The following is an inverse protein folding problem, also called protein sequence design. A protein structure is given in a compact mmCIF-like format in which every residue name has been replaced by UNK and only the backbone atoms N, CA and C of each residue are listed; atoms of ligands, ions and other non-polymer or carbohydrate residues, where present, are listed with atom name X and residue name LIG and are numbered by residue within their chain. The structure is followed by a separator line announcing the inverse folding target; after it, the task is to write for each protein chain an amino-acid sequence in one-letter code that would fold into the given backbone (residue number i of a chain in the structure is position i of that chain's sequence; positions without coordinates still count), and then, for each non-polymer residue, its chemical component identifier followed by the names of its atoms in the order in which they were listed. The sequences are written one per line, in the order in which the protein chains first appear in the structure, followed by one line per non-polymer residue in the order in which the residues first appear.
data_IF_944276286508
#
_entry.id   IF_944276286508
#
_cell.length_a   1.000
_cell.length_b   1.000
_cell.length_c   1.000
_cell.angle_alpha   90.00
_cell.angle_beta   90.00
_cell.angle_gamma   90.00
#
_symmetry.space_group_name_H-M   'P 1'
#
loop_
_entity.id
_entity.type
_entity.pdbx_description
1 polymer ?
#
# COMPACT_ATOMS: atom_id res chain seq x y z
N UNK A 1 22.18 -31.04 7.52
CA UNK A 1 20.83 -30.78 6.14
C UNK A 1 20.13 -29.53 6.68
N UNK A 2 19.86 -28.61 5.78
CA UNK A 2 19.18 -27.47 6.37
C UNK A 2 17.35 -27.77 6.08
N UNK A 3 16.61 -27.76 6.73
CA UNK A 3 14.91 -27.72 6.77
C UNK A 3 14.55 -26.48 6.47
N UNK A 4 13.52 -27.63 5.99
CA UNK A 4 12.14 -26.67 5.12
C UNK A 4 11.70 -24.88 5.96
N UNK A 5 11.81 -25.27 7.51
CA UNK A 5 11.00 -24.45 8.41
C UNK A 5 12.70 -23.33 8.20
N UNK A 6 14.03 -23.42 8.26
CA UNK A 6 14.78 -22.78 7.71
C UNK A 6 14.71 -22.34 6.94
N UNK A 7 14.69 -23.11 5.37
CA UNK A 7 14.52 -21.96 4.12
C UNK A 7 13.72 -21.16 4.35
N UNK A 8 12.35 -21.20 4.63
CA UNK A 8 11.33 -20.38 5.24
C UNK A 8 12.07 -19.10 5.95
N UNK A 9 12.40 -19.16 6.95
CA UNK A 9 12.86 -18.38 8.01
C UNK A 9 13.87 -17.18 7.48
N UNK A 10 14.28 -18.23 6.44
CA UNK A 10 16.06 -17.53 5.57
C UNK A 10 15.30 -16.96 4.50
N UNK A 11 14.71 -17.44 3.68
CA UNK A 11 14.07 -16.20 2.77
C UNK A 11 13.45 -15.17 2.65
N UNK A 12 12.43 -15.46 4.24
CA UNK A 12 12.13 -13.89 4.44
C UNK A 12 12.44 -13.07 5.86
N UNK A 13 13.63 -13.31 5.87
CA UNK A 13 14.82 -12.56 6.15
C UNK A 13 14.98 -12.56 7.66
N UNK A 14 14.17 -13.77 8.40
CA UNK A 14 14.38 -13.74 10.08
C UNK A 14 15.30 -14.40 10.79
N UNK A 15 16.04 -15.35 9.68
CA UNK A 15 17.75 -15.45 10.30
C UNK A 15 18.54 -14.86 8.94
N UNK A 16 19.78 -14.34 9.94
CA UNK A 16 20.61 -13.66 9.78
C UNK A 16 20.54 -12.31 8.20
N UNK A 17 19.32 -11.55 8.43
CA UNK A 17 18.94 -10.39 7.76
C UNK A 17 20.37 -9.48 6.93
N UNK A 18 20.13 -9.79 5.86
CA UNK A 18 21.23 -9.34 5.05
C UNK A 18 21.15 -7.58 4.84
N UNK A 19 20.10 -6.99 4.80
CA UNK A 19 20.28 -5.59 4.85
C UNK A 19 20.27 -5.09 6.19
N UNK A 20 20.82 -3.51 6.05
CA UNK A 20 20.57 -2.52 6.99
C UNK A 20 19.76 -1.32 6.83
N UNK A 21 19.07 -1.63 5.06
CA UNK A 21 18.25 -0.52 4.87
C UNK A 21 16.53 -0.93 5.03
N UNK A 22 15.82 -0.48 5.67
CA UNK A 22 14.48 -0.94 5.30
C UNK A 22 13.93 -1.06 4.16
N UNK A 23 14.22 -0.67 3.18
CA UNK A 23 13.38 0.05 2.17
C UNK A 23 13.98 -1.71 1.31
N UNK A 24 15.40 -2.16 1.51
CA UNK A 24 16.03 -3.24 1.07
C UNK A 24 14.91 -4.29 1.51
N UNK A 25 14.68 -4.61 2.65
CA UNK A 25 13.99 -5.14 3.00
C UNK A 25 12.62 -5.48 2.41
N UNK A 26 11.51 -4.40 2.09
CA UNK A 26 10.32 -4.29 1.79
C UNK A 26 10.01 -4.64 -0.03
N UNK A 27 11.87 -3.41 -0.67
CA UNK A 27 11.92 -4.68 -1.85
C UNK A 27 12.18 -6.06 -2.07
N UNK A 28 12.49 -6.97 -1.17
CA UNK A 28 13.05 -8.41 -1.19
C UNK A 28 11.66 -8.84 -0.89
N UNK A 29 10.72 -8.09 -0.20
CA UNK A 29 9.04 -9.13 -0.08
C UNK A 29 8.72 -8.64 -0.82
N UNK A 30 8.58 -7.43 -1.84
CA UNK A 30 7.47 -6.79 -2.70
C UNK A 30 6.90 -6.05 -2.01
N UNK A 31 6.04 -6.51 -0.87
CA UNK A 31 4.87 -5.83 -0.37
C UNK A 31 5.23 -6.52 1.11
N UNK A 32 4.43 -5.79 2.08
CA UNK A 32 4.28 -5.82 3.72
C UNK A 32 3.12 -5.08 4.09
N UNK A 33 2.09 -6.41 4.58
CA UNK A 33 1.24 -6.01 4.60
C UNK A 33 0.84 -5.14 6.57
N UNK A 34 0.45 -3.96 5.76
CA UNK A 34 0.59 -2.91 6.91
C UNK A 34 -0.67 -2.38 7.09
N UNK A 35 -1.97 -3.40 7.29
CA UNK A 35 -3.05 -2.98 8.14
C UNK A 35 -2.36 -2.08 9.39
N UNK A 36 -2.09 -3.09 10.11
CA UNK A 36 -1.65 -2.21 11.48
C UNK A 36 -0.24 -1.74 11.20
N UNK A 37 -0.52 -0.45 11.35
CA UNK A 37 0.98 0.44 11.20
C UNK A 37 2.01 -0.16 11.84
N UNK A 38 1.98 0.15 13.16
CA UNK A 38 2.86 -0.29 14.01
C UNK A 38 3.61 -1.77 13.82
N UNK A 39 2.79 -2.48 13.96
CA UNK A 39 3.08 -4.09 13.66
C UNK A 39 3.99 -4.39 11.97
N UNK A 40 3.19 -3.77 11.27
CA UNK A 40 3.76 -3.16 10.23
C UNK A 40 5.92 -2.88 10.20
N UNK A 41 5.78 -1.86 10.96
CA UNK A 41 7.04 -1.16 11.69
C UNK A 41 7.83 -2.37 11.80
N UNK A 42 7.15 -3.01 12.84
CA UNK A 42 7.82 -3.87 13.56
C UNK A 42 8.35 -4.89 12.91
N UNK A 43 7.28 -5.43 12.10
CA UNK A 43 7.78 -6.75 10.51
C UNK A 43 8.99 -6.21 9.76
N UNK A 44 9.41 -4.83 9.78
CA UNK A 44 10.39 -4.64 8.63
C UNK A 44 11.56 -4.87 9.46
N UNK A 45 11.39 -3.96 10.71
CA UNK A 45 12.70 -3.96 11.71
C UNK A 45 13.15 -5.55 12.47
N UNK A 46 12.27 -6.91 11.98
CA UNK A 46 12.67 -7.78 12.83
C UNK A 46 13.68 -8.36 11.40
N UNK A 47 13.30 -8.02 10.02
CA UNK A 47 14.14 -8.47 8.86
C UNK A 47 15.33 -7.23 8.16
N UNK A 48 15.55 -6.55 9.64
CA UNK A 48 17.05 -5.75 8.60
C UNK A 48 17.68 -6.71 9.92
N UNK A 49 19.14 -6.18 9.76
CA UNK A 49 20.18 -6.29 9.83
C UNK A 49 20.42 -5.84 11.77
N UNK A 50 20.42 -4.20 11.26
CA UNK A 50 20.16 -3.35 12.67
C UNK A 50 18.68 -2.53 12.59
N UNK A 51 18.38 -3.15 13.98
CA UNK A 51 17.07 -2.57 14.30
C UNK A 51 16.92 -1.18 14.86
N UNK A 52 16.80 -0.23 14.43
CA UNK A 52 16.52 0.99 14.57
C UNK A 52 15.13 1.48 14.26
N UNK A 53 14.21 1.58 14.68
CA UNK A 53 12.34 1.82 14.93
C UNK A 53 12.59 3.88 13.72
N UNK A 54 13.52 4.53 14.00
CA UNK A 54 13.51 5.74 13.45
C UNK A 54 14.01 5.50 12.11
N UNK A 55 15.11 4.89 11.95
CA UNK A 55 15.19 3.98 10.47
C UNK A 55 13.99 4.34 9.73
N UNK A 56 12.93 3.40 9.76
CA UNK A 56 11.77 2.96 9.11
C UNK A 56 11.21 4.39 9.23
N UNK A 57 11.25 4.96 9.90
CA UNK A 57 10.35 6.62 10.12
C UNK A 57 10.90 7.31 9.33
N UNK A 58 12.16 6.80 9.36
CA UNK A 58 12.67 7.73 8.22
C UNK A 58 12.78 7.64 6.59
N UNK A 59 12.66 6.35 6.33
CA UNK A 59 12.45 5.53 5.55
C UNK A 59 10.84 5.91 4.98
N UNK A 60 9.68 6.23 5.50
CA UNK A 60 8.58 6.35 4.96
C UNK A 60 8.33 7.51 4.94
N UNK A 61 8.64 8.39 5.86
CA UNK A 61 8.72 9.86 5.61
C UNK A 61 9.61 10.57 4.37
N UNK A 62 10.80 10.09 4.04
CA UNK A 62 11.62 10.47 2.88
C UNK A 62 10.41 9.94 1.63
N UNK A 63 9.98 8.86 1.94
CA UNK A 63 9.37 7.88 0.80
C UNK A 63 9.66 7.04 -0.25
N UNK A 64 10.91 6.40 -0.17
CA UNK A 64 11.70 5.24 -0.10
C UNK A 64 10.65 3.88 -0.01
N UNK A 65 10.03 4.10 1.24
CA UNK A 65 8.49 3.39 1.49
C UNK A 65 7.82 3.90 1.45
N UNK A 66 6.43 3.53 1.01
CA UNK A 66 5.50 3.99 0.53
C UNK A 66 3.93 2.92 1.41
N UNK A 67 2.99 3.50 2.05
CA UNK A 67 1.66 3.08 2.39
C UNK A 67 0.67 2.64 1.44
N UNK A 68 0.09 2.16 0.96
CA UNK A 68 -1.47 2.17 0.19
C UNK A 68 -1.99 1.23 0.09
N UNK A 69 -2.94 1.26 -0.47
CA UNK A 69 -4.04 -0.47 -0.87
C UNK A 69 -3.64 -1.02 -2.43
N UNK A 70 -2.80 -2.55 -1.86
CA UNK A 70 -1.67 -3.17 -3.23
C UNK A 70 -2.56 -4.48 -2.67
N UNK A 71 -2.29 -5.22 -3.88
CA UNK A 71 -2.72 -6.29 -3.99
C UNK A 71 -3.78 -6.88 -3.26
N UNK A 72 -4.23 -6.32 -2.18
CA UNK A 72 -5.73 -6.98 -1.54
C UNK A 72 -6.33 -5.47 -1.44
N UNK A 73 -7.93 -5.29 -0.91
CA UNK A 73 -7.99 -4.25 -0.41
C UNK A 73 -7.62 -4.23 1.11
N UNK A 74 -6.42 -4.19 1.10
CA UNK A 74 -5.79 -3.75 2.73
C UNK A 74 -4.47 -2.96 2.32
N UNK A 75 -4.13 -2.24 3.30
CA UNK A 75 -2.95 -1.14 3.49
C UNK A 75 -1.52 -2.42 3.43
N UNK A 76 -0.59 -1.92 2.15
CA UNK A 76 0.95 -2.53 1.95
C UNK A 76 1.97 -1.18 2.21
N UNK A 77 2.96 -1.96 2.74
CA UNK A 77 4.09 -1.18 2.98
C UNK A 77 4.31 -1.46 1.28
N UNK A 78 5.28 -0.78 0.40
CA UNK A 78 5.67 -0.88 -0.80
C UNK A 78 7.02 -0.16 -0.99
N UNK A 79 8.01 -0.35 -1.63
CA UNK A 79 9.07 0.54 -2.27
C UNK A 79 8.13 1.78 -3.01
N UNK A 80 8.88 3.03 -3.53
CA UNK A 80 8.37 3.64 -4.33
C UNK A 80 8.49 3.29 -5.35
N UNK A 81 9.85 2.61 -5.76
CA UNK A 81 10.10 2.32 -6.93
C UNK A 81 9.11 0.88 -7.96
N UNK A 82 8.23 0.17 -6.86
CA UNK A 82 7.61 -0.74 -7.50
C UNK A 82 6.48 -0.58 -7.03
N UNK A 83 5.65 0.09 -6.91
CA UNK A 83 4.63 0.55 -6.54
C UNK A 83 3.52 1.03 -7.58
N UNK A 84 4.04 1.38 -8.27
CA UNK A 84 3.46 1.98 -9.72
C UNK A 84 2.54 0.54 -10.80
N UNK A 85 3.71 0.02 -11.14
CA UNK A 85 3.88 -1.04 -11.69
C UNK A 85 2.81 -2.38 -11.00
N UNK A 86 2.90 -2.48 -9.65
CA UNK A 86 2.08 -3.25 -8.68
C UNK A 86 0.71 -3.25 -8.93
N UNK A 87 0.75 -1.67 -8.64
CA UNK A 87 -0.99 -0.88 -8.91
C UNK A 87 -1.47 -1.21 -10.40
N UNK A 88 -0.72 -1.53 -11.41
CA UNK A 88 -1.52 -1.80 -12.55
C UNK A 88 -1.54 -2.92 -12.69
N UNK A 89 -1.22 -4.36 -11.80
CA UNK A 89 -1.76 -5.49 -11.67
C UNK A 89 -3.01 -5.52 -10.90
N UNK A 90 -2.87 -4.41 -9.87
CA UNK A 90 -4.21 -5.31 -8.40
C UNK A 90 -5.21 -3.97 -8.69
N UNK A 91 -4.95 -2.54 -9.08
CA UNK A 91 -5.80 -2.27 -9.38
C UNK A 91 -6.93 -2.07 -9.18
N UNK A 92 -7.36 -2.75 -10.50
CA UNK A 92 -9.22 -3.20 -10.98
C UNK A 92 -9.72 -4.09 -9.80
N UNK A 93 -8.92 -4.94 -9.38
CA UNK A 93 -9.71 -5.85 -8.45
C UNK A 93 -9.77 -4.84 -7.40
N UNK A 94 -9.25 -4.22 -6.65
CA UNK A 94 -9.20 -3.56 -5.15
C UNK A 94 -11.02 -2.26 -5.39
N UNK A 95 -10.40 -1.96 -6.62
CA UNK A 95 -11.46 -0.77 -7.08
C UNK A 95 -12.74 -1.43 -6.93
N UNK A 96 -12.75 -2.63 -7.62
CA UNK A 96 -13.88 -3.56 -8.10
C UNK A 96 -14.37 -3.82 -6.48
N UNK A 97 -13.64 -4.49 -5.37
CA UNK A 97 -14.29 -4.74 -4.08
C UNK A 97 -14.28 -3.75 -3.57
N UNK A 98 -13.73 -2.23 -3.71
CA UNK A 98 -13.85 -1.21 -3.29
C UNK A 98 -15.50 -0.58 -3.39
N UNK A 99 -15.74 -0.57 -4.27
CA UNK A 99 -16.95 -0.26 -4.78
C UNK A 99 -18.32 -1.29 -4.53
N UNK A 100 -18.02 -2.37 -4.59
CA UNK A 100 -18.96 -3.31 -4.17
C UNK A 100 -19.31 -3.50 -2.75
N UNK A 101 -18.38 -2.84 -1.97
CA UNK A 101 -18.37 -2.14 -0.20
C UNK A 101 -19.36 -0.85 -0.38
N UNK A 102 -19.04 0.08 -0.78
CA UNK A 102 -19.56 1.36 -0.42
C UNK A 102 -21.12 1.30 -1.14
N UNK A 103 -21.42 0.37 -2.15
CA UNK A 103 -22.89 -0.24 -2.55
C UNK A 103 -23.65 -0.26 -1.22
N UNK A 104 -24.79 0.44 -1.80
CA UNK A 104 -26.31 0.39 -0.82
C UNK A 104 -25.76 1.14 0.63
N UNK A 105 -25.02 1.77 0.77
CA UNK A 105 -24.46 2.68 1.32
C UNK A 105 -24.34 4.10 1.45
N UNK A 106 -23.81 4.51 2.53
CA UNK A 106 -23.70 6.31 2.12
C UNK A 106 -22.33 6.86 1.82
N UNK A 107 -21.87 5.79 1.37
CA UNK A 107 -20.02 6.01 1.06
C UNK A 107 -20.48 6.01 -0.54
N UNK A 108 -21.76 5.52 -1.32
CA UNK A 108 -21.83 5.20 -2.27
C UNK A 108 -21.32 6.46 -3.21
N UNK A 109 -20.51 6.94 -4.05
CA UNK A 109 -20.73 7.89 -4.62
C UNK A 109 -20.88 7.60 -6.21
N UNK A 110 -21.43 8.49 -7.10
CA UNK A 110 -21.34 8.21 -8.70
C UNK A 110 -20.25 9.16 -9.55
N UNK A 111 -19.78 8.17 -10.66
CA UNK A 111 -18.62 8.52 -11.23
C UNK A 111 -18.05 10.02 -11.51
N UNK A 112 -19.22 11.14 -11.88
CA UNK A 112 -18.96 12.26 -11.95
C UNK A 112 -18.68 12.72 -10.85
N UNK A 113 -19.39 12.45 -9.76
CA UNK A 113 -18.85 12.99 -8.61
C UNK A 113 -17.74 12.71 -7.89
N UNK A 114 -17.29 11.72 -8.28
CA UNK A 114 -15.46 10.26 -7.65
C UNK A 114 -14.42 11.50 -8.85
N UNK A 115 -15.39 11.67 -10.32
CA UNK A 115 -14.13 12.24 -10.88
C UNK A 115 -14.00 14.01 -10.22
N UNK A 116 -14.92 14.65 -10.08
CA UNK A 116 -14.66 15.95 -9.28
C UNK A 116 -13.93 15.84 -8.00
N UNK A 117 -14.11 15.04 -7.40
CA UNK A 117 -13.75 14.62 -6.22
C UNK A 117 -12.49 14.45 -6.25
N UNK A 118 -11.55 13.85 -7.04
CA UNK A 118 -10.52 13.74 -7.32
C UNK A 118 -9.76 14.71 -7.88
N UNK A 119 -10.43 15.32 -8.60
CA UNK A 119 -9.37 16.97 -9.04
C UNK A 119 -8.96 17.60 -7.90
N UNK A 120 -10.33 17.80 -6.81
CA UNK A 120 -10.09 18.46 -5.95
C UNK A 120 -9.49 18.07 -4.88
N UNK A 121 -9.07 16.70 -4.85
CA UNK A 121 -8.30 16.23 -3.73
C UNK A 121 -6.71 16.54 -4.26
N UNK A 122 -6.66 16.46 -5.52
CA UNK A 122 -5.07 16.29 -6.24
C UNK A 122 -4.66 18.49 -5.88
N UNK A 123 -5.18 19.06 -6.07
CA UNK A 123 -5.34 20.48 -5.69
C UNK A 123 -5.28 20.75 -4.51
N UNK A 124 -5.64 19.69 -3.48
CA UNK A 124 -5.83 19.86 -1.87
C UNK A 124 -4.11 19.04 -1.21
N UNK A 125 -3.44 18.76 -2.04
CA UNK A 125 -2.11 18.25 -2.26
C UNK A 125 -1.35 18.37 -2.99
N UNK A 126 -1.12 19.27 -3.98
CA UNK A 126 -0.06 19.63 -4.92
C UNK A 126 0.11 20.18 -3.52
N UNK A 127 1.83 20.62 -4.10
CA UNK A 127 3.08 21.44 -3.58
C UNK A 127 3.63 20.61 -2.48
N UNK A 128 3.68 19.42 -2.23
CA UNK A 128 4.40 18.39 -1.39
C UNK A 128 3.45 18.77 0.08
N UNK A 129 2.48 18.83 -0.23
CA UNK A 129 1.42 18.56 0.85
C UNK A 129 0.98 17.63 1.69
N UNK A 130 1.66 17.45 3.13
CA UNK A 130 1.13 15.96 3.44
C UNK A 130 -0.35 16.20 4.54
N UNK A 131 -0.85 16.06 4.31
CA UNK A 131 -2.96 16.04 4.87
C UNK A 131 -2.61 14.83 5.64
N UNK A 132 -3.95 14.71 6.63
CA UNK A 132 -4.29 14.03 7.70
C UNK A 132 -5.83 13.43 6.89
N UNK A 133 -6.10 12.60 6.69
CA UNK A 133 -7.74 11.91 6.54
C UNK A 133 -8.54 13.31 6.95
N UNK A 134 -8.72 13.75 8.27
CA UNK A 134 -9.41 14.91 8.53
C UNK A 134 -9.11 16.12 8.08
N UNK A 135 -7.64 16.94 7.98
CA UNK A 135 -7.50 17.60 6.99
C UNK A 135 -7.91 17.85 5.59
N UNK A 136 -8.06 16.74 5.27
CA UNK A 136 -8.34 16.17 4.08
C UNK A 136 -10.17 16.67 3.81
N UNK A 137 -10.86 16.07 4.91
CA UNK A 137 -12.25 16.02 4.66
C UNK A 137 -12.72 17.38 4.96
N UNK A 138 -12.02 18.63 5.83
CA UNK A 138 -12.53 19.55 5.81
C UNK A 138 -11.89 20.52 5.00
N UNK A 139 -11.11 20.50 4.03
CA UNK A 139 -10.52 20.77 2.93
C UNK A 139 -12.12 20.51 2.38
N UNK A 140 -12.18 19.40 1.87
CA UNK A 140 -13.28 19.15 1.12
C UNK A 140 -14.55 20.04 0.97
N UNK A 141 -15.02 19.65 2.53
CA UNK A 141 -16.30 20.68 3.19
C UNK A 141 -15.74 22.21 2.48
N UNK A 142 -14.75 22.86 3.42
CA UNK A 142 -15.06 24.27 2.73
C UNK A 142 -15.42 24.35 1.48
N UNK A 143 -15.33 23.49 0.75
CA UNK A 143 -15.19 23.47 -1.22
C UNK A 143 -16.52 23.03 -1.27
N UNK A 144 -17.77 23.03 -0.43
CA UNK A 144 -19.16 22.57 -0.52
C UNK A 144 -19.46 21.17 -0.93
N UNK A 145 -18.16 20.18 -0.57
CA UNK A 145 -18.44 18.63 -0.80
C UNK A 145 -18.25 18.12 1.02
N UNK A 146 -19.41 18.61 1.97
CA UNK A 146 -19.47 17.48 2.59
C UNK A 146 -19.64 15.55 2.26
N UNK A 147 -18.33 15.30 3.10
CA UNK A 147 -18.87 13.72 2.96
C UNK A 147 -18.47 13.00 4.55
N UNK A 148 -19.52 11.95 4.57
CA UNK A 148 -19.41 11.17 5.19
C UNK A 148 -17.87 10.29 5.63
N UNK A 149 -17.57 9.90 6.41
CA UNK A 149 -16.19 9.56 6.92
C UNK A 149 -16.34 8.33 6.32
N UNK A 150 -17.49 7.24 6.20
CA UNK A 150 -17.68 6.04 5.07
C UNK A 150 -17.14 6.76 3.49
N UNK A 151 -17.95 7.58 2.71
CA UNK A 151 -17.73 8.42 1.89
C UNK A 151 -16.13 8.95 1.49
N UNK A 152 -15.75 9.28 2.50
CA UNK A 152 -14.33 10.41 2.40
C UNK A 152 -12.98 8.97 1.99
N UNK A 153 -13.41 7.83 3.44
CA UNK A 153 -12.60 6.47 3.16
C UNK A 153 -12.44 5.98 2.17
N UNK A 154 -13.72 5.78 1.04
CA UNK A 154 -13.86 5.07 -0.52
C UNK A 154 -13.08 5.81 -1.18
N UNK A 155 -13.40 7.45 -0.99
CA UNK A 155 -12.54 7.96 -2.02
C UNK A 155 -11.46 8.24 -1.85
N UNK A 156 -10.61 8.06 -0.72
CA UNK A 156 -9.11 8.02 -0.69
C UNK A 156 -8.33 6.70 -0.69
N UNK A 157 -9.23 5.48 -0.77
CA UNK A 157 -9.05 4.43 -1.29
C UNK A 157 -8.99 4.08 -2.58
N UNK A 158 -9.96 4.94 -3.25
CA UNK A 158 -10.21 4.76 -4.87
C UNK A 158 -8.76 5.58 -5.39
N UNK A 159 -8.88 6.61 -4.86
CA UNK A 159 -7.73 7.62 -5.20
C UNK A 159 -6.34 7.04 -5.20
N UNK A 160 -5.74 6.22 -3.67
CA UNK A 160 -4.78 5.40 -3.89
C UNK A 160 -4.23 4.15 -5.04
N UNK A 161 -5.67 3.48 -5.28
CA UNK A 161 -5.84 2.75 -6.19
C UNK A 161 -5.82 3.04 -8.09
N UNK A 162 -6.08 4.67 -8.38
CA UNK A 162 -5.68 4.98 -9.48
C UNK A 162 -4.57 5.45 -9.30
N UNK A 163 -3.75 5.73 -8.44
CA UNK A 163 -2.55 6.12 -8.60
C UNK A 163 -2.32 7.71 -8.23
N UNK A 164 -3.27 7.97 -7.65
CA UNK A 164 -3.50 9.99 -7.52
C UNK A 164 -2.11 10.12 -5.67
N UNK A 165 -2.46 9.46 -5.07
CA UNK A 165 -2.34 9.68 -3.67
C UNK A 165 -1.66 7.91 -3.24
N UNK A 166 -0.96 8.18 -1.87
CA UNK A 166 -0.33 7.83 -1.59
C UNK A 166 0.32 8.08 -0.11
N UNK A 167 0.81 7.14 1.03
CA UNK A 167 0.89 7.90 2.39
C UNK A 167 1.56 9.25 2.29
N UNK A 168 2.03 9.95 2.89
CA UNK A 168 2.92 11.16 3.18
C UNK A 168 3.52 10.68 3.94
N UNK A 169 5.03 11.73 4.57
CA UNK A 169 5.08 11.83 6.13
C UNK A 169 4.16 11.92 7.39
N UNK A 170 4.34 11.02 8.34
CA UNK A 170 4.02 11.43 9.15
C UNK A 170 3.34 12.60 9.96
N UNK A 171 2.41 13.37 10.82
CA UNK A 171 2.42 14.17 11.57
C UNK A 171 2.48 13.79 13.31
N UNK A 172 3.25 14.02 13.59
CA UNK A 172 3.50 13.46 15.19
C UNK A 172 2.45 12.45 15.02
N UNK A 173 3.06 11.34 14.77
CA UNK A 173 2.63 9.64 14.72
C UNK A 173 1.18 9.67 14.27
N UNK A 174 0.53 10.95 13.63
CA UNK A 174 -0.90 10.77 12.58
C UNK A 174 -0.14 10.30 10.79
N UNK A 175 -0.88 9.20 10.39
CA UNK A 175 -1.05 8.68 8.91
C UNK A 175 -1.29 9.67 8.09
N UNK A 176 -0.36 10.51 7.24
CA UNK A 176 -1.29 11.33 5.93
C UNK A 176 -1.10 10.97 4.44
N UNK A 177 -2.18 11.75 3.54
CA UNK A 177 -2.13 11.33 2.38
C UNK A 177 -0.84 12.52 2.09
N UNK A 178 0.01 12.12 0.36
CA UNK A 178 0.28 13.22 -0.84
C UNK A 178 0.41 12.39 -1.77
N UNK A 179 0.24 13.54 -2.78
CA UNK A 179 0.24 13.07 -4.31
C UNK A 179 1.34 12.25 -4.61
N UNK A 180 1.28 11.23 -5.76
CA UNK A 180 1.73 10.10 -5.80
C UNK A 180 3.04 10.37 -6.61
N UNK A 181 2.66 11.28 -7.64
CA UNK A 181 3.75 11.89 -8.15
C UNK A 181 4.66 12.55 -7.84
N UNK A 182 4.50 12.95 -6.65
CA UNK A 182 5.46 14.11 -5.41
C UNK A 182 6.30 13.02 -4.79
N UNK A 183 5.60 12.08 -4.64
CA UNK A 183 6.55 10.86 -3.42
C UNK A 183 7.33 9.52 -4.48
N UNK A 184 7.18 9.24 -5.39
CA UNK A 184 7.26 8.31 -6.05
C UNK A 184 7.99 8.73 -7.58
N UNK A 185 8.85 8.76 -8.06
CA UNK A 185 9.62 8.80 -9.37
C UNK A 185 8.59 8.36 -10.32
N UNK A 186 8.07 8.70 -11.45
CA UNK A 186 8.15 8.16 -12.73
C UNK A 186 9.02 6.95 -13.03
N UNK A 187 8.82 5.96 -13.52
CA UNK A 187 9.25 4.85 -14.15
C UNK A 187 9.05 4.35 -15.19
N UNK A 188 9.82 3.48 -16.16
CA UNK A 188 9.20 2.52 -16.60
C UNK A 188 8.34 1.81 -16.35
N UNK A 189 7.11 2.21 -17.02
CA UNK A 189 6.06 0.80 -16.54
C UNK A 189 6.52 -0.01 -17.38
N UNK A 190 6.60 -1.91 -17.23
CA UNK A 190 6.53 -2.67 -17.77
C UNK A 190 5.36 -2.98 -18.22
N UNK A 191 5.38 -3.91 -19.44
CA UNK A 191 3.75 -4.62 -19.94
C UNK A 191 3.30 -5.70 -18.47
N UNK A 192 2.11 -5.70 -18.84
CA UNK A 192 1.38 -6.73 -17.71
C UNK A 192 2.05 -8.26 -17.56
N UNK A 193 2.50 -8.61 -18.96
CA UNK A 193 3.16 -10.10 -18.72
C UNK A 193 5.01 -9.56 -18.01
N UNK A 194 5.76 -8.77 -17.90
CA UNK A 194 7.07 -8.28 -17.23
C UNK A 194 6.54 -7.87 -15.90
N UNK A 195 5.36 -7.42 -15.63
CA UNK A 195 4.88 -6.71 -14.27
C UNK A 195 4.29 -8.07 -13.60
N UNK A 196 3.84 -8.90 -13.75
CA UNK A 196 3.42 -10.19 -13.47
C UNK A 196 4.94 -11.12 -13.11
N UNK A 197 5.23 -11.34 -14.51
CA UNK A 197 6.62 -12.14 -14.02
C UNK A 197 7.90 -11.85 -13.04
N UNK A 198 7.76 -10.17 -12.60
CA UNK A 198 8.63 -9.65 -11.49
C UNK A 198 8.15 -10.00 -10.30
N UNK A 199 6.65 -9.87 -10.35
CA UNK A 199 5.88 -10.32 -9.09
C UNK A 199 6.14 -11.65 -8.73
N UNK A 200 6.16 -12.70 -9.17
CA UNK A 200 6.32 -14.36 -9.59
C UNK A 200 7.64 -14.28 -8.55
N UNK A 201 8.33 -13.72 -9.32
CA UNK A 201 9.88 -13.71 -8.99
C UNK A 201 10.10 -12.97 -7.38
N UNK A 202 9.38 -12.64 -7.30
CA UNK A 202 9.69 -11.26 -5.91
C UNK A 202 9.08 -12.22 -5.15
N UNK A 203 8.07 -13.30 -5.11
CA UNK A 203 6.95 -14.37 -4.37
C UNK A 203 8.13 -15.39 -3.96
N UNK A 204 8.47 -16.07 -5.35
CA UNK A 204 9.66 -17.48 -4.49
C UNK A 204 10.56 -17.20 -4.58
N UNK A 205 11.11 -15.74 -4.35
CA UNK A 205 12.50 -15.42 -3.74
C UNK A 205 12.35 -15.32 -2.57
N UNK A 206 11.15 -15.00 -1.83
CA UNK A 206 10.75 -14.40 -0.57
C UNK A 206 10.61 -15.63 0.45
N UNK A 207 9.58 -16.71 -0.15
CA UNK A 207 8.10 -16.78 0.56
C UNK A 207 8.94 -18.74 0.15
N UNK A 208 9.36 -19.16 -0.60
CA UNK A 208 10.29 -20.31 -1.38
C UNK A 208 10.68 -21.17 0.27
N UNK A 209 10.23 -22.38 0.15
CA UNK A 209 9.60 -23.04 -0.38
C UNK A 209 7.76 -22.90 -0.53
N UNK A 210 7.51 -22.52 -1.75
CA UNK A 210 6.10 -22.29 -1.54
C UNK A 210 5.31 -22.99 -3.36
N UNK A 211 3.98 -23.28 -3.41
CA UNK A 211 3.39 -24.12 -4.05
C UNK A 211 3.09 -22.84 -5.81
N UNK A 212 2.80 -22.71 -6.76
CA UNK A 212 1.60 -21.86 -7.08
C UNK A 212 0.46 -21.70 -6.64
N UNK A 213 -0.32 -22.50 -6.10
CA UNK A 213 -1.33 -22.53 -5.08
C UNK A 213 -1.26 -21.34 -3.72
N UNK A 214 -0.20 -21.86 -3.59
CA UNK A 214 -0.04 -20.34 -2.56
C UNK A 214 0.48 -18.92 -3.26
N UNK A 215 0.98 -18.91 -4.00
CA UNK A 215 0.92 -17.69 -5.18
C UNK A 215 -0.40 -17.05 -5.19
N UNK A 216 -1.11 -18.10 -5.90
CA UNK A 216 -2.49 -17.81 -6.37
C UNK A 216 -3.49 -17.16 -5.25
N UNK A 217 -3.22 -17.87 -3.98
CA UNK A 217 -3.81 -17.22 -2.69
C UNK A 217 -3.18 -15.71 -2.38
N UNK A 218 -2.41 -15.04 -2.90
CA UNK A 218 -2.17 -14.02 -3.16
C UNK A 218 -3.52 -12.88 -3.61
N UNK A 219 -3.63 -13.22 -4.73
CA UNK A 219 -4.55 -12.43 -5.66
C UNK A 219 -6.28 -13.22 -5.14
N UNK A 220 -6.00 -14.35 -4.92
CA UNK A 220 -7.51 -14.96 -5.16
C UNK A 220 -8.12 -14.88 -3.77
N UNK A 221 -7.67 -15.21 -2.73
CA UNK A 221 -8.60 -14.96 -1.87
C UNK A 221 -8.91 -14.50 -0.59
N UNK A 222 -9.87 -13.66 -0.34
CA UNK A 222 -9.84 -12.84 0.68
C UNK A 222 -9.24 -13.60 2.16
N UNK A 223 -8.71 -12.76 2.64
CA UNK A 223 -8.14 -12.82 3.59
C UNK A 223 -9.39 -13.81 4.87
N UNK A 224 -8.90 -14.64 5.87
CA UNK A 224 -10.15 -14.81 6.71
C UNK A 224 -10.08 -13.79 7.54
N UNK A 225 -9.23 -12.87 7.96
CA UNK A 225 -9.47 -11.49 8.68
C UNK A 225 -10.53 -10.82 7.80
N UNK A 226 -10.35 -11.02 6.60
CA UNK A 226 -11.46 -10.15 5.67
C UNK A 226 -12.88 -10.53 5.77
N UNK A 227 -13.06 -11.60 6.31
CA UNK A 227 -14.38 -12.58 6.59
C UNK A 227 -15.30 -12.07 8.01
N UNK A 228 -13.99 -11.63 9.15
CA UNK A 228 -14.56 -11.56 10.15
C UNK A 228 -15.11 -9.99 10.54
N UNK A 229 -15.50 -9.14 9.61
CA UNK A 229 -15.80 -7.70 9.22
C UNK A 229 -17.62 -7.93 8.85
N UNK A 230 -18.35 -8.50 9.13
CA UNK A 230 -19.50 -8.82 9.06
C UNK A 230 -20.64 -8.75 10.11
#
# INVERSE_FOLDING_TARGET
MTTLTELRLRNQLLLQPPFDAPQQVVEWMGAVQAQDYRMAKWAVGCRTASTDATQIEAALNRGDILRTHLLRPTWHFVSSKDLRWMLSLTADRIRAANDSYARGTDAALDSKSIHRYMNLLQKTLEGNKHRTKEEIGEALNQRGIPLSQYALRHLLMRAETDGIVCSGADKKGTTTYALLDERAPRGEEPSREEALARLVRIYFRSHSPATLADFCLLYTSPSPRDRTRS
#
